data_IF_657688075500
#
_entry.id   IF_657688075500
#
_cell.length_a   1.000
_cell.length_b   1.000
_cell.length_c   1.000
_cell.angle_alpha   90.00
_cell.angle_beta   90.00
_cell.angle_gamma   90.00
#
_symmetry.space_group_name_H-M   'P 1'
#
loop_
_entity.id
_entity.type
_entity.pdbx_description
1 polymer ?
#
# COMPACT_ATOMS: atom_id res chain seq x y z
N UNK A 1 10.77 10.91 -16.06
CA UNK A 1 10.50 9.88 -17.41
C UNK A 1 12.10 9.89 -17.99
N UNK A 2 12.65 8.41 -17.93
CA UNK A 2 13.88 8.88 -19.08
C UNK A 2 13.07 7.67 -20.49
N UNK A 3 12.45 9.10 -21.13
CA UNK A 3 11.95 8.83 -22.16
C UNK A 3 13.13 8.14 -23.51
N UNK A 4 14.52 8.61 -23.22
CA UNK A 4 15.49 8.77 -24.25
C UNK A 4 15.72 6.75 -24.68
N UNK A 5 16.29 6.17 -23.43
CA UNK A 5 16.21 4.44 -23.88
C UNK A 5 15.40 3.92 -24.50
N UNK A 6 13.52 4.18 -24.65
CA UNK A 6 12.86 3.31 -25.63
C UNK A 6 12.46 4.21 -26.50
N UNK A 7 12.78 5.59 -26.43
CA UNK A 7 13.06 6.31 -28.01
C UNK A 7 14.04 5.44 -28.61
N UNK A 8 15.20 5.58 -28.28
CA UNK A 8 16.70 4.93 -28.75
C UNK A 8 16.38 3.69 -29.50
N UNK A 9 15.71 2.58 -28.64
CA UNK A 9 15.23 1.62 -29.18
C UNK A 9 14.16 1.63 -30.34
N UNK A 10 13.54 2.17 -30.29
CA UNK A 10 12.54 2.20 -31.08
C UNK A 10 12.85 3.09 -32.52
N UNK A 11 14.13 3.70 -32.73
CA UNK A 11 14.83 4.28 -33.36
C UNK A 11 15.95 3.43 -34.08
N UNK A 12 16.36 2.70 -33.54
CA UNK A 12 17.41 1.82 -33.96
C UNK A 12 16.18 0.27 -34.52
N UNK A 13 15.50 0.28 -34.22
CA UNK A 13 14.11 -0.97 -34.55
C UNK A 13 13.32 -0.67 -35.68
N UNK A 14 13.55 0.46 -36.32
CA UNK A 14 13.23 1.36 -37.24
C UNK A 14 11.25 1.39 -37.14
N UNK A 15 10.77 1.62 -35.70
CA UNK A 15 9.65 1.26 -35.56
C UNK A 15 8.77 3.14 -34.90
N UNK A 16 9.70 3.63 -34.62
CA UNK A 16 9.39 4.83 -34.27
C UNK A 16 8.55 5.46 -34.44
N UNK A 17 8.23 6.03 -35.96
CA UNK A 17 7.41 6.73 -36.92
C UNK A 17 5.58 5.24 -36.79
N UNK A 18 5.90 3.93 -36.71
CA UNK A 18 5.10 3.30 -36.22
C UNK A 18 4.36 3.47 -35.05
N UNK A 19 4.83 3.79 -33.96
CA UNK A 19 4.87 3.73 -32.76
C UNK A 19 3.74 5.04 -32.91
N UNK A 20 4.90 6.05 -32.93
CA UNK A 20 3.90 7.76 -33.04
C UNK A 20 2.52 7.39 -33.79
N UNK A 21 2.55 6.76 -34.97
CA UNK A 21 1.24 6.66 -35.70
C UNK A 21 0.36 6.27 -34.71
N UNK A 22 0.59 5.41 -34.21
CA UNK A 22 -0.52 4.11 -33.54
C UNK A 22 -1.21 5.06 -32.31
N UNK A 23 -0.26 5.82 -31.67
CA UNK A 23 -0.32 6.66 -30.60
C UNK A 23 -1.62 7.93 -30.88
N UNK A 24 -1.58 8.31 -32.19
CA UNK A 24 -2.02 9.55 -32.36
C UNK A 24 -3.07 8.98 -32.75
N UNK A 25 -3.59 7.65 -33.27
CA UNK A 25 -5.31 7.22 -33.55
C UNK A 25 -6.06 7.53 -32.09
N UNK A 26 -4.88 6.97 -31.19
CA UNK A 26 -6.03 7.34 -29.80
C UNK A 26 -6.22 8.33 -29.51
N UNK A 27 -7.54 8.50 -29.01
CA UNK A 27 -8.07 9.64 -28.89
C UNK A 27 -8.12 10.01 -27.03
N UNK A 28 -7.54 9.92 -26.09
CA UNK A 28 -7.35 10.87 -24.75
C UNK A 28 -8.05 12.09 -24.46
N UNK A 29 -8.58 12.88 -25.22
CA UNK A 29 -9.01 13.83 -25.05
C UNK A 29 -9.77 13.98 -23.61
N UNK A 30 -9.66 14.67 -22.79
CA UNK A 30 -10.32 14.89 -21.87
C UNK A 30 -11.83 14.52 -21.74
N UNK A 31 -12.40 15.70 -23.09
CA UNK A 31 -13.85 15.64 -22.96
C UNK A 31 -14.54 14.23 -23.81
N UNK A 32 -13.27 12.79 -24.36
CA UNK A 32 -14.01 11.85 -24.20
C UNK A 32 -13.46 10.72 -23.69
N UNK A 33 -12.52 10.82 -23.35
CA UNK A 33 -11.67 9.76 -21.80
C UNK A 33 -12.10 10.94 -19.81
N UNK A 34 -12.86 10.30 -19.71
CA UNK A 34 -12.65 10.92 -18.22
C UNK A 34 -11.43 10.62 -17.34
N UNK A 35 -10.97 11.24 -16.25
CA UNK A 35 -10.10 11.41 -15.10
C UNK A 35 -10.39 9.82 -14.78
N UNK A 36 -11.72 9.26 -14.29
CA UNK A 36 -11.86 7.83 -13.70
C UNK A 36 -11.29 6.32 -15.13
N UNK A 37 -11.52 6.92 -16.29
CA UNK A 37 -11.45 6.55 -17.06
C UNK A 37 -9.91 5.82 -17.76
N UNK A 38 -9.02 7.29 -17.51
CA UNK A 38 -7.66 7.29 -17.92
C UNK A 38 -6.96 6.54 -16.51
N UNK A 39 -7.58 6.64 -15.71
CA UNK A 39 -6.78 5.81 -14.14
C UNK A 39 -6.96 4.37 -14.15
N UNK A 40 -8.84 3.57 -14.81
CA UNK A 40 -8.45 2.24 -15.73
C UNK A 40 -7.28 2.05 -16.52
N UNK A 41 -7.47 2.70 -17.72
CA UNK A 41 -6.36 2.34 -18.87
C UNK A 41 -4.93 2.26 -18.35
N UNK A 42 -4.55 3.51 -17.59
CA UNK A 42 -3.14 3.25 -17.12
C UNK A 42 -2.61 2.34 -16.50
N UNK A 43 -3.40 1.92 -15.32
CA UNK A 43 -3.43 0.48 -14.47
C UNK A 43 -3.63 -0.14 -15.37
N UNK A 44 -4.30 -0.62 -16.22
CA UNK A 44 -4.32 -1.83 -17.02
C UNK A 44 -3.30 -2.07 -17.92
N UNK A 45 -2.32 -0.90 -18.44
CA UNK A 45 -1.36 -0.82 -19.01
C UNK A 45 0.01 -0.96 -17.56
N UNK A 46 0.10 -1.34 -16.56
CA UNK A 46 0.33 -1.26 -15.55
C UNK A 46 0.49 -2.54 -15.00
N UNK A 47 -0.29 -3.22 -15.21
CA UNK A 47 -1.17 -4.70 -15.08
C UNK A 47 -0.52 -5.11 -16.15
N UNK A 48 -0.34 -5.36 -17.32
CA UNK A 48 0.39 -5.70 -18.39
C UNK A 48 1.89 -5.35 -18.69
N UNK A 49 2.37 -4.44 -18.47
CA UNK A 49 3.93 -4.34 -18.28
C UNK A 49 4.53 -5.46 -17.20
N UNK A 50 3.70 -5.58 -15.93
CA UNK A 50 4.18 -6.09 -14.63
C UNK A 50 4.28 -7.84 -15.39
N UNK A 51 3.14 -7.95 -15.94
CA UNK A 51 2.86 -9.69 -16.75
C UNK A 51 4.11 -9.72 -17.73
N UNK A 52 4.55 -8.97 -18.52
CA UNK A 52 5.55 -8.79 -19.15
C UNK A 52 7.09 -8.72 -19.05
N UNK A 53 7.22 -8.08 -17.54
CA UNK A 53 8.30 -7.97 -17.35
C UNK A 53 9.19 -9.42 -16.74
N UNK A 54 8.34 -10.33 -16.14
CA UNK A 54 8.54 -11.59 -15.45
C UNK A 54 9.23 -11.10 -14.25
N UNK A 55 9.27 -10.29 -13.89
CA UNK A 55 9.62 -9.82 -12.34
C UNK A 55 8.84 -10.22 -10.93
N UNK A 56 9.22 -10.75 -10.75
CA UNK A 56 8.17 -11.60 -9.38
C UNK A 56 6.89 -10.98 -9.27
N UNK A 57 6.09 -11.46 -9.89
CA UNK A 57 4.22 -10.93 -9.78
C UNK A 57 3.42 -10.17 -8.65
N UNK A 58 4.76 -10.12 -7.16
CA UNK A 58 4.04 -9.91 -6.12
C UNK A 58 4.20 -8.56 -5.83
N UNK A 59 5.86 -7.95 -6.23
CA UNK A 59 6.11 -6.79 -5.48
C UNK A 59 6.12 -5.45 -6.25
N UNK A 60 4.58 -5.59 -7.34
CA UNK A 60 4.41 -4.26 -8.24
C UNK A 60 2.68 -3.87 -8.40
N UNK A 61 2.20 -5.49 -7.73
CA UNK A 61 0.73 -5.40 -8.00
C UNK A 61 -0.20 -6.17 -7.37
N UNK A 62 -1.05 -5.51 -6.49
CA UNK A 62 -2.15 -6.33 -5.90
C UNK A 62 -2.96 -6.33 -6.42
N UNK A 63 -3.67 -7.80 -6.32
CA UNK A 63 -5.12 -7.85 -6.85
C UNK A 63 -6.53 -6.50 -6.93
N UNK A 64 -7.09 -6.59 -7.80
CA UNK A 64 -7.80 -5.59 -7.04
C UNK A 64 -9.46 -6.00 -6.16
N UNK A 65 -9.17 -7.54 -6.17
CA UNK A 65 -10.45 -7.96 -5.37
C UNK A 65 -9.89 -8.33 -3.66
N UNK A 66 -8.27 -8.12 -4.12
CA UNK A 66 -8.15 -7.98 -2.67
C UNK A 66 -8.30 -6.96 -1.55
N UNK A 67 -7.54 -5.77 -2.92
CA UNK A 67 -7.40 -4.67 -2.50
C UNK A 67 -9.36 -3.80 -1.87
N UNK A 68 -9.90 -4.13 -2.62
CA UNK A 68 -11.42 -4.32 -2.57
C UNK A 68 -12.09 -4.85 -1.31
N UNK A 69 -11.45 -6.08 -1.30
CA UNK A 69 -12.06 -7.07 0.04
C UNK A 69 -11.28 -5.86 1.33
N UNK A 70 -10.09 -6.03 1.79
CA UNK A 70 -9.59 -4.91 2.20
C UNK A 70 -10.23 -3.55 2.89
N UNK A 71 -10.12 -2.48 1.69
CA UNK A 71 -10.95 -1.17 1.92
C UNK A 71 -12.41 -1.71 2.43
N UNK A 72 -13.29 -2.64 1.67
CA UNK A 72 -14.74 -2.66 2.41
C UNK A 72 -14.49 -3.32 3.93
N UNK A 73 -13.58 -3.51 4.34
CA UNK A 73 -13.36 -4.27 5.61
C UNK A 73 -12.88 -2.71 6.99
N UNK A 74 -12.20 -2.56 6.31
CA UNK A 74 -11.81 -0.77 6.80
C UNK A 74 -12.51 0.05 7.23
N UNK A 75 -13.50 -0.11 5.91
CA UNK A 75 -14.13 1.12 5.94
C UNK A 75 -15.70 0.83 6.01
N UNK A 76 -15.91 -0.37 6.30
CA UNK A 76 -17.14 -0.46 6.58
C UNK A 76 -17.82 -0.62 7.75
N UNK A 77 -16.87 -0.79 8.80
CA UNK A 77 -17.72 -0.59 10.37
C UNK A 77 -17.18 1.30 10.73
N UNK A 78 -16.73 2.01 10.14
CA UNK A 78 -16.96 2.92 10.14
C UNK A 78 -17.48 3.96 9.31
N UNK A 79 -18.69 3.74 8.80
CA UNK A 79 -19.20 4.20 7.93
C UNK A 79 -20.31 5.96 8.73
N UNK A 80 -20.08 5.40 10.21
CA UNK A 80 -20.90 6.77 10.24
C UNK A 80 -19.68 7.69 10.84
N UNK A 81 -18.93 7.47 11.22
CA UNK A 81 -17.51 8.64 11.13
C UNK A 81 -17.18 9.35 9.82
N UNK A 82 -17.11 8.45 8.77
CA UNK A 82 -17.08 8.90 7.04
C UNK A 82 -18.63 9.60 6.80
N UNK A 83 -19.50 9.98 7.00
CA UNK A 83 -20.79 10.53 6.68
C UNK A 83 -21.19 12.12 7.09
N UNK A 84 -21.27 13.37 6.36
CA UNK A 84 -21.62 14.06 7.34
C UNK A 84 -20.62 15.17 5.84
N UNK A 85 -21.19 16.27 5.72
CA UNK A 85 -20.36 17.51 5.30
C UNK A 85 -19.29 17.91 5.59
N UNK A 86 -18.29 18.46 4.59
CA UNK A 86 -17.42 18.59 5.32
C UNK A 86 -16.07 17.92 6.18
N UNK A 87 -16.24 16.59 5.68
CA UNK A 87 -15.39 15.79 6.48
C UNK A 87 -13.99 15.73 5.74
N UNK A 88 -12.74 15.37 6.24
CA UNK A 88 -11.30 15.30 5.56
C UNK A 88 -11.24 13.84 6.69
N UNK A 89 -10.32 13.50 5.95
CA UNK A 89 -9.25 12.15 6.46
C UNK A 89 -8.22 12.45 5.35
N UNK A 90 -7.28 11.21 6.11
CA UNK A 90 -6.47 11.01 5.25
C UNK A 90 -5.95 9.04 5.51
N UNK A 91 -5.56 8.89 4.16
CA UNK A 91 -5.18 7.14 3.91
C UNK A 91 -4.04 7.52 3.59
N UNK A 92 -2.80 6.30 3.91
CA UNK A 92 -1.73 6.69 3.98
C UNK A 92 -1.75 5.31 3.71
N UNK A 93 -0.76 4.61 3.00
CA UNK A 93 0.45 3.71 2.83
C UNK A 93 1.91 3.70 2.61
N UNK A 94 2.57 2.71 3.70
CA UNK A 94 3.96 3.05 3.86
C UNK A 94 5.20 2.30 2.53
N UNK A 95 3.88 1.65 1.58
CA UNK A 95 4.59 0.72 1.00
C UNK A 95 3.43 1.02 -0.68
N UNK A 96 3.50 2.04 -1.38
CA UNK A 96 1.90 2.24 -1.53
C UNK A 96 2.64 1.66 -3.68
N UNK A 97 3.12 1.42 -3.74
CA UNK A 97 3.91 0.68 -5.21
C UNK A 97 2.94 1.58 -5.92
N UNK A 98 2.39 1.42 -6.94
CA UNK A 98 1.71 2.66 -8.08
C UNK A 98 0.69 3.26 -7.44
N UNK A 99 0.12 3.39 -6.24
CA UNK A 99 -1.13 3.56 -5.60
C UNK A 99 -2.48 3.43 -5.81
N UNK A 100 -2.47 2.13 -6.47
CA UNK A 100 -3.57 1.62 -6.81
C UNK A 100 -4.27 1.40 -5.22
N UNK A 101 -4.32 1.11 -4.04
CA UNK A 101 -4.56 0.92 -2.60
C UNK A 101 -5.39 1.97 -2.52
N UNK A 102 -4.65 3.01 -2.50
CA UNK A 102 -4.95 4.52 -2.34
C UNK A 102 -6.07 5.26 -2.76
N UNK A 103 -5.75 5.21 -4.32
CA UNK A 103 -7.12 5.37 -5.21
C UNK A 103 -8.29 4.50 -5.03
N UNK A 104 -8.26 3.18 -4.96
CA UNK A 104 -9.12 2.30 -4.68
C UNK A 104 -10.21 2.60 -3.27
N UNK A 105 -9.05 3.09 -2.37
CA UNK A 105 -10.09 2.83 -1.26
C UNK A 105 -10.28 4.32 -0.92
N UNK A 106 -10.05 5.45 -1.92
CA UNK A 106 -10.95 6.65 -2.38
C UNK A 106 -12.39 6.53 -2.70
N UNK A 107 -11.78 5.83 -3.53
CA UNK A 107 -12.91 5.41 -5.08
C UNK A 107 -14.17 4.93 -3.67
N UNK A 108 -13.90 3.90 -3.21
CA UNK A 108 -14.92 2.69 -2.73
C UNK A 108 -15.83 4.07 -1.22
N UNK A 109 -15.08 5.02 -0.74
CA UNK A 109 -15.69 5.51 0.15
C UNK A 109 -16.43 6.82 -0.34
N UNK A 110 -16.07 7.18 -1.73
CA UNK A 110 -16.84 8.26 -2.12
C UNK A 110 -18.46 7.33 -3.06
N UNK A 111 -17.98 6.19 -3.53
CA UNK A 111 -19.31 5.31 -3.74
C UNK A 111 -19.98 4.47 -2.68
N UNK A 112 -19.56 4.46 -1.75
CA UNK A 112 -20.28 3.83 -0.77
C UNK A 112 -20.79 4.53 0.45
N UNK A 113 -20.09 5.49 0.89
CA UNK A 113 -20.35 6.23 2.26
C UNK A 113 -20.69 7.83 1.88
N UNK A 114 -20.19 8.47 1.23
CA UNK A 114 -19.80 10.29 0.83
C UNK A 114 -18.89 10.26 0.04
N UNK A 115 -19.96 10.60 -0.93
CA UNK A 115 -19.29 11.46 -2.67
C UNK A 115 -18.91 12.38 -2.32
N UNK A 116 -18.79 13.42 -1.14
CA UNK A 116 -18.13 14.57 -0.87
C UNK A 116 -17.29 15.17 -0.44
N UNK A 117 -16.92 13.56 0.66
CA UNK A 117 -15.46 13.54 1.43
C UNK A 117 -14.65 13.93 1.10
N UNK A 118 -13.37 14.85 1.70
CA UNK A 118 -12.01 15.29 1.14
C UNK A 118 -11.13 14.05 1.97
N UNK A 119 -10.57 13.46 0.78
CA UNK A 119 -9.45 11.95 1.69
C UNK A 119 -8.44 12.61 1.02
N UNK A 120 -7.41 13.06 1.90
CA UNK A 120 -5.84 13.04 1.83
C UNK A 120 -5.34 11.60 0.94
N UNK A 121 -5.24 11.17 0.63
CA UNK A 121 -3.95 9.91 0.14
C UNK A 121 -2.31 10.25 0.03
N UNK A 122 -2.09 9.93 0.86
CA UNK A 122 -0.34 9.90 1.25
C UNK A 122 0.48 8.42 0.99
N UNK A 123 1.24 8.33 0.75
CA UNK A 123 2.19 7.55 0.12
C UNK A 123 3.92 7.60 0.59
N UNK A 124 4.46 6.43 0.90
CA UNK A 124 5.95 6.50 0.87
C UNK A 124 6.32 4.98 -0.43
N UNK A 125 6.97 5.29 -1.52
CA UNK A 125 7.32 4.13 -2.07
C UNK A 125 9.16 4.16 -2.45
N UNK A 126 9.90 3.03 -1.91
CA UNK A 126 10.66 2.74 -2.47
C UNK A 126 11.68 2.82 -3.85
N UNK A 127 10.75 2.16 -4.99
CA UNK A 127 11.48 2.02 -6.56
C UNK A 127 11.14 3.31 -6.95
N UNK A 128 12.14 4.21 -7.37
CA UNK A 128 11.97 5.16 -7.60
C UNK A 128 10.95 5.19 -9.52
N UNK A 129 10.72 4.00 -10.44
CA UNK A 129 9.81 3.98 -10.98
C UNK A 129 8.45 3.69 -10.93
N UNK A 130 8.28 3.36 -9.88
CA UNK A 130 7.36 2.65 -9.17
C UNK A 130 6.23 3.81 -8.50
N UNK A 131 7.40 4.43 -8.02
CA UNK A 131 6.97 5.94 -7.39
C UNK A 131 6.79 7.06 -8.36
N UNK A 132 7.15 6.77 -10.09
CA UNK A 132 6.77 8.19 -11.01
C UNK A 132 5.64 7.72 -11.37
N UNK A 133 5.24 6.34 -11.24
CA UNK A 133 4.00 5.98 -11.98
C UNK A 133 3.27 6.31 -10.68
N UNK A 134 3.16 5.83 -9.58
CA UNK A 134 2.23 6.21 -8.51
C UNK A 134 1.90 7.55 -8.57
N UNK A 135 3.21 8.67 -8.37
CA UNK A 135 2.86 10.21 -8.75
C UNK A 135 1.67 10.87 -10.09
N UNK A 136 2.09 9.74 -11.50
CA UNK A 136 1.49 10.07 -12.69
C UNK A 136 -0.28 9.54 -12.19
N UNK A 137 -0.29 8.71 -11.81
CA UNK A 137 -1.58 8.33 -11.45
C UNK A 137 -1.93 9.10 -10.60
N UNK A 138 -1.83 9.85 -9.05
CA UNK A 138 -2.29 10.87 -8.71
C UNK A 138 -2.60 12.30 -9.74
N UNK A 139 -1.60 12.51 -10.39
CA UNK A 139 -2.07 13.55 -11.17
C UNK A 139 -3.18 13.19 -12.24
N UNK A 140 -3.12 12.37 -12.71
CA UNK A 140 -4.09 11.98 -14.11
C UNK A 140 -5.55 12.09 -13.17
N UNK A 141 -5.78 11.66 -11.87
CA UNK A 141 -6.80 11.48 -10.93
C UNK A 141 -7.33 12.55 -10.59
N UNK A 142 -6.33 13.57 -10.32
CA UNK A 142 -6.96 14.96 -9.61
C UNK A 142 -6.01 15.24 -8.07
N UNK A 143 -5.34 13.60 -7.89
CA UNK A 143 -5.13 13.82 -6.48
C UNK A 143 -3.76 14.69 -6.40
N UNK A 144 -3.12 15.01 -5.42
CA UNK A 144 -1.70 16.07 -4.92
C UNK A 144 -0.72 14.75 -4.99
N UNK A 145 0.24 15.33 -6.20
CA UNK A 145 0.95 14.01 -5.89
C UNK A 145 2.39 14.26 -5.18
N UNK A 146 2.26 15.27 -4.43
CA UNK A 146 3.19 15.71 -3.27
C UNK A 146 3.38 15.39 -1.53
N UNK A 147 1.97 14.69 -2.37
CA UNK A 147 2.01 13.53 -0.86
C UNK A 147 2.34 12.14 -1.20
N UNK A 148 2.81 12.00 -2.10
CA UNK A 148 3.85 10.53 -2.73
C UNK A 148 5.66 11.57 -2.53
N UNK A 149 5.87 10.54 -1.43
CA UNK A 149 7.72 10.86 -1.36
C UNK A 149 8.24 9.57 -1.60
N UNK A 150 9.62 9.55 -2.65
CA UNK A 150 10.14 8.37 -2.42
C UNK A 150 11.18 8.11 -1.62
N UNK A 151 11.19 7.06 -0.86
CA UNK A 151 12.45 6.60 0.26
C UNK A 151 11.72 5.28 0.74
N UNK A 152 12.91 4.74 1.85
CA UNK A 152 12.81 3.48 1.98
C UNK A 152 11.90 4.11 3.77
N UNK A 153 11.17 3.40 3.69
CA UNK A 153 10.18 3.64 5.35
C UNK A 153 10.57 2.85 6.46
N UNK A 154 10.97 2.01 6.34
CA UNK A 154 12.19 1.35 7.62
C UNK A 154 13.25 2.23 8.29
N UNK A 155 13.89 2.76 6.84
CA UNK A 155 15.38 3.45 7.33
C UNK A 155 15.34 5.05 6.87
N UNK A 156 14.11 5.27 6.60
CA UNK A 156 13.83 7.05 6.07
C UNK A 156 12.56 7.41 5.78
N UNK A 157 12.05 7.62 7.01
CA UNK A 157 10.84 7.89 7.32
C UNK A 157 10.45 8.87 7.15
N UNK A 158 10.09 9.40 5.67
CA UNK A 158 9.66 10.91 4.85
C UNK A 158 8.53 11.92 5.51
N UNK A 159 7.82 10.92 6.26
CA UNK A 159 6.12 11.27 6.86
C UNK A 159 6.58 11.34 8.61
N UNK A 160 8.13 11.80 9.19
CA UNK A 160 8.33 11.62 10.68
C UNK A 160 7.16 12.55 11.46
N UNK A 161 6.51 12.20 12.30
CA UNK A 161 5.18 13.00 12.98
C UNK A 161 4.24 13.34 12.13
N UNK A 162 3.87 12.91 11.23
CA UNK A 162 3.27 12.71 10.82
C UNK A 162 1.99 11.49 11.38
N UNK A 163 0.21 11.87 11.28
CA UNK A 163 -0.55 11.00 11.68
C UNK A 163 -2.03 10.68 10.99
N UNK A 164 -2.38 9.66 10.53
CA UNK A 164 -3.32 9.44 9.77
C UNK A 164 -4.46 8.57 10.71
N UNK A 165 -5.66 8.52 9.83
CA UNK A 165 -6.79 8.12 10.35
C UNK A 165 -7.20 6.62 10.03
N UNK A 166 -6.72 6.86 8.47
CA UNK A 166 -6.58 5.04 7.95
C UNK A 166 -5.54 4.83 7.34
N UNK A 167 -5.24 3.67 7.41
CA UNK A 167 -3.86 3.32 6.53
C UNK A 167 -4.07 1.70 6.28
N UNK A 168 -3.60 1.95 5.77
CA UNK A 168 -3.83 0.73 3.92
C UNK A 168 -2.05 0.36 3.57
N UNK A 169 -2.25 -0.80 3.34
CA UNK A 169 -0.92 -1.78 3.17
C UNK A 169 -0.87 -3.05 2.48
N UNK A 170 0.04 -2.96 1.22
CA UNK A 170 0.72 -4.33 1.52
C UNK A 170 2.23 -4.80 0.91
N UNK A 171 2.59 -4.93 2.42
CA UNK A 171 4.01 -5.01 1.81
C UNK A 171 4.80 -5.89 1.76
N UNK A 172 6.07 -5.65 0.90
CA UNK A 172 6.75 -7.03 0.33
C UNK A 172 7.14 -8.29 1.19
N UNK A 173 6.71 -9.38 0.68
CA UNK A 173 6.96 -10.45 1.19
C UNK A 173 7.79 -11.38 1.39
N UNK A 174 8.61 -11.86 2.42
CA UNK A 174 9.46 -12.59 2.37
C UNK A 174 11.46 -12.03 1.76
N UNK A 175 11.12 -10.19 1.59
CA UNK A 175 11.76 -9.89 1.88
C UNK A 175 12.87 -9.78 2.73
N UNK A 176 14.40 -9.78 2.80
CA UNK A 176 15.41 -9.14 3.89
C UNK A 176 15.21 -7.56 3.85
N UNK A 177 14.98 -7.73 5.34
CA UNK A 177 15.52 -6.30 5.40
C UNK A 177 17.35 -5.90 5.96
N UNK A 178 18.25 -7.03 5.54
CA UNK A 178 19.57 -6.55 6.39
C UNK A 178 19.67 -5.36 5.83
N UNK A 179 19.29 -5.03 4.74
CA UNK A 179 19.92 -3.23 4.20
C UNK A 179 19.94 -2.46 5.07
N UNK A 180 19.01 -2.45 6.10
CA UNK A 180 18.27 -1.77 6.69
C UNK A 180 18.46 -2.00 8.30
N UNK A 181 18.90 -3.09 8.56
CA UNK A 181 18.71 -3.43 9.92
C UNK A 181 19.81 -2.43 10.99
N UNK A 182 20.96 -1.65 10.64
CA UNK A 182 21.37 -1.15 11.68
C UNK A 182 20.67 0.25 11.57
N UNK A 183 19.00 0.37 11.21
CA UNK A 183 18.83 1.40 11.52
C UNK A 183 17.24 1.12 12.30
N UNK A 184 17.34 0.07 12.24
CA UNK A 184 15.91 -0.78 12.23
C UNK A 184 16.40 -1.05 14.25
N UNK A 185 17.93 -1.59 14.15
CA UNK A 185 18.26 -1.53 15.55
C UNK A 185 18.29 -1.15 16.24
N UNK A 186 19.11 0.31 15.78
CA UNK A 186 19.33 1.28 16.56
C UNK A 186 18.17 2.33 17.41
N UNK A 187 16.86 2.31 16.37
CA UNK A 187 15.36 2.96 16.83
C UNK A 187 14.79 1.54 17.37
N UNK A 188 15.32 0.28 17.41
CA UNK A 188 14.57 -0.63 18.63
C UNK A 188 15.01 -0.88 20.11
N UNK A 189 16.18 0.06 19.96
CA UNK A 189 17.17 0.18 21.45
C UNK A 189 15.97 1.96 22.43
N UNK A 190 15.67 2.37 21.17
CA UNK A 190 15.13 3.55 21.86
C UNK A 190 13.67 3.21 22.15
N UNK A 191 13.29 3.60 23.63
CA UNK A 191 11.91 2.85 24.37
C UNK A 191 10.44 3.54 23.04
N UNK A 192 11.03 5.08 22.94
CA UNK A 192 10.11 5.44 21.61
C UNK A 192 10.33 5.48 20.51
N UNK A 193 11.32 4.14 20.08
CA UNK A 193 11.12 4.44 18.72
C UNK A 193 10.29 3.40 17.76
N UNK A 194 9.83 3.11 17.06
CA UNK A 194 8.88 2.47 16.30
C UNK A 194 8.65 0.97 16.67
N UNK A 195 10.27 0.42 16.47
CA UNK A 195 10.45 -1.01 16.49
C UNK A 195 11.23 -1.37 18.01
N UNK A 196 10.76 -0.64 18.93
CA UNK A 196 11.09 -0.57 20.40
C UNK A 196 10.15 -2.12 21.08
N UNK A 197 9.08 -2.80 20.45
CA UNK A 197 8.50 -3.64 21.04
C UNK A 197 8.95 -4.79 20.68
N UNK A 198 10.20 -5.17 19.60
CA UNK A 198 10.96 -6.41 19.02
C UNK A 198 10.80 -6.58 17.30
N UNK A 199 11.89 -6.91 16.73
CA UNK A 199 12.32 -6.89 15.54
C UNK A 199 12.07 -8.52 15.10
N UNK A 200 11.51 -8.49 13.81
CA UNK A 200 11.06 -9.82 13.28
C UNK A 200 12.36 -10.15 12.93
N UNK A 201 12.57 -11.32 12.60
CA UNK A 201 13.43 -12.42 11.39
C UNK A 201 13.89 -11.35 10.33
N UNK A 202 15.18 -11.14 10.16
CA UNK A 202 15.89 -10.37 9.19
C UNK A 202 15.69 -10.72 7.48
N UNK A 203 14.93 -11.90 7.76
CA UNK A 203 14.17 -12.64 6.21
C UNK A 203 12.85 -12.54 6.15
N UNK A 204 11.96 -11.56 6.89
CA UNK A 204 10.82 -11.12 6.44
C UNK A 204 10.80 -9.80 7.38
N UNK A 205 10.46 -8.30 6.83
CA UNK A 205 10.01 -7.48 7.41
C UNK A 205 8.89 -6.92 7.45
N UNK A 206 7.90 -8.24 7.27
CA UNK A 206 6.35 -7.41 6.99
C UNK A 206 5.94 -6.82 8.41
N UNK A 207 6.18 -7.20 9.49
CA UNK A 207 6.23 -7.08 10.98
C UNK A 207 7.01 -5.34 11.38
N UNK A 208 7.89 -5.14 10.85
CA UNK A 208 7.83 -3.92 10.90
C UNK A 208 7.03 -3.04 10.34
N UNK A 209 6.46 -3.26 8.53
CA UNK A 209 6.10 -1.67 8.46
C UNK A 209 4.52 -2.17 9.02
N UNK A 210 4.10 -3.11 9.85
CA UNK A 210 3.04 -2.98 10.73
C UNK A 210 3.28 -2.17 12.32
N UNK A 211 3.87 -2.19 12.77
CA UNK A 211 5.07 -1.17 13.79
C UNK A 211 5.10 -0.04 13.40
N UNK A 212 5.41 0.30 11.95
CA UNK A 212 5.57 2.01 11.42
C UNK A 212 4.57 2.50 11.02
N UNK A 213 3.68 1.79 10.82
CA UNK A 213 1.77 2.43 10.97
C UNK A 213 1.08 2.41 12.50
N UNK A 214 1.32 1.18 13.06
CA UNK A 214 1.01 1.18 14.65
C UNK A 214 1.38 2.94 15.19
N UNK A 215 3.05 3.75 14.69
CA UNK A 215 3.25 4.56 15.29
C UNK A 215 2.85 6.09 14.75
N UNK A 216 2.16 5.56 13.54
CA UNK A 216 1.94 6.67 12.80
C UNK A 216 -0.09 6.87 13.34
N UNK A 217 -0.16 6.07 14.58
CA UNK A 217 -1.81 6.62 14.65
C UNK A 217 -2.39 8.09 15.39
N UNK A 218 -3.38 8.29 14.98
CA UNK A 218 -4.07 9.43 15.45
C UNK A 218 -4.15 9.00 17.20
N UNK A 219 -3.95 9.99 18.06
CA UNK A 219 -4.35 10.15 19.29
C UNK A 219 -6.23 9.70 19.50
N UNK A 220 -6.93 9.97 18.36
CA UNK A 220 -8.52 9.28 18.72
C UNK A 220 -8.55 8.01 18.19
N UNK A 221 -7.69 7.28 17.35
CA UNK A 221 -7.21 6.28 17.06
C UNK A 221 -7.40 6.08 15.60
N UNK A 222 -7.12 4.85 15.22
CA UNK A 222 -6.43 5.14 13.56
C UNK A 222 -7.11 3.25 12.79
N UNK A 223 -7.77 2.83 11.50
CA UNK A 223 -7.82 1.58 11.40
C UNK A 223 -6.86 1.23 10.63
N UNK A 224 -6.08 0.25 10.78
CA UNK A 224 -4.84 -0.19 9.56
C UNK A 224 -5.56 -1.54 9.90
N UNK A 225 -5.35 -1.63 8.23
CA UNK A 225 -5.37 -2.89 7.12
C UNK A 225 -4.09 -2.99 6.02
N UNK A 226 -3.92 -4.40 6.75
CA UNK A 226 -2.48 -4.99 6.43
C UNK A 226 -2.88 -6.16 5.47
N UNK A 227 -2.28 -6.29 4.34
CA UNK A 227 -2.04 -8.00 4.17
C UNK A 227 -1.39 -8.67 3.80
N UNK A 228 -0.80 -9.49 4.78
CA UNK A 228 0.02 -10.24 4.87
C UNK A 228 -0.25 -11.73 4.15
N UNK A 229 0.83 -12.49 3.62
CA UNK A 229 1.35 -13.75 3.90
C UNK A 229 0.75 -14.51 5.35
N UNK A 230 1.03 -15.78 4.99
CA UNK A 230 1.27 -16.40 6.75
C UNK A 230 1.43 -16.12 7.26
N UNK A 231 2.94 -15.61 7.49
CA UNK A 231 4.05 -15.91 8.30
C UNK A 231 4.25 -14.97 9.28
N UNK A 232 3.60 -13.65 9.32
CA UNK A 232 3.45 -12.82 10.68
C UNK A 232 2.71 -13.63 11.79
N UNK A 233 1.70 -14.37 11.28
CA UNK A 233 0.85 -15.24 12.44
C UNK A 233 1.35 -16.05 12.86
N UNK A 234 2.26 -17.25 12.42
CA UNK A 234 2.64 -18.59 12.84
C UNK A 234 4.26 -18.55 13.22
N UNK A 235 5.36 -17.23 12.31
CA UNK A 235 6.95 -17.60 12.77
C UNK A 235 7.10 -17.12 14.23
N UNK A 236 7.92 -17.20 14.51
CA UNK A 236 9.14 -17.11 15.82
C UNK A 236 8.60 -18.08 16.97
N UNK A 237 9.26 -18.33 17.88
CA UNK A 237 9.37 -18.72 18.76
C UNK A 237 8.97 -18.32 20.16
N UNK A 238 8.47 -18.27 21.25
CA UNK A 238 8.00 -17.53 22.08
C UNK A 238 9.49 -16.70 23.07
N UNK A 239 9.17 -15.41 22.72
CA UNK A 239 10.34 -14.47 23.22
C UNK A 239 11.35 -13.82 21.87
N UNK A 240 10.89 -14.56 21.10
CA UNK A 240 11.06 -13.86 19.87
C UNK A 240 10.82 -12.47 19.11
N UNK A 241 11.75 -11.73 18.68
CA UNK A 241 10.49 -10.64 18.00
C UNK A 241 8.87 -10.28 17.57
N UNK A 242 8.88 -11.32 16.55
CA UNK A 242 7.22 -11.76 16.20
C UNK A 242 6.66 -12.17 17.46
N UNK A 243 7.13 -12.64 18.00
CA UNK A 243 5.97 -13.07 18.87
C UNK A 243 5.92 -12.23 20.12
N UNK A 244 6.61 -10.85 20.31
CA UNK A 244 6.66 -9.97 21.22
C UNK A 244 5.87 -9.05 20.55
N UNK A 245 5.91 -8.40 19.04
CA UNK A 245 4.76 -7.77 18.59
C UNK A 245 3.45 -7.84 18.65
N UNK A 246 3.20 -9.96 18.28
CA UNK A 246 1.72 -10.01 18.33
C UNK A 246 1.28 -9.90 19.71
N UNK A 247 2.10 -10.66 20.68
CA UNK A 247 1.81 -10.12 22.33
C UNK A 247 1.54 -8.89 22.32
N UNK A 248 2.18 -7.89 21.91
CA UNK A 248 1.46 -6.45 22.27
C UNK A 248 0.40 -5.89 21.48
N UNK A 249 0.31 -6.53 20.31
CA UNK A 249 -1.09 -6.50 20.05
C UNK A 249 -2.06 -6.65 20.83
N UNK A 250 -1.93 -8.05 20.46
CA UNK A 250 -3.21 -8.70 21.82
C UNK A 250 -3.63 -8.19 22.67
N UNK A 251 -2.19 -7.67 23.43
CA UNK A 251 -2.39 -7.42 25.30
C UNK A 251 -3.00 -5.55 24.93
N UNK A 252 -2.84 -5.06 24.04
CA UNK A 252 -3.42 -3.98 23.73
C UNK A 252 -4.94 -3.49 22.98
N UNK A 253 -5.57 -5.03 23.01
CA UNK A 253 -6.69 -5.11 22.35
C UNK A 253 -7.24 -4.37 20.98
N UNK A 254 -5.81 -4.04 20.27
CA UNK A 254 -6.18 -3.72 18.87
C UNK A 254 -6.68 -4.53 17.60
N UNK A 255 -6.75 -6.07 17.61
CA UNK A 255 -7.05 -7.08 16.59
C UNK A 255 -8.58 -6.97 16.76
N UNK A 256 -8.95 -6.55 15.67
CA UNK A 256 -10.42 -7.28 15.43
C UNK A 256 -10.84 -8.70 14.89
N UNK A 257 -11.04 -9.09 15.66
CA UNK A 257 -11.28 -10.40 15.47
C UNK A 257 -12.39 -11.27 14.41
N UNK A 258 -13.28 -10.28 14.36
CA UNK A 258 -13.92 -10.40 13.61
C UNK A 258 -14.01 -10.47 11.84
N UNK A 259 -12.76 -10.24 11.82
CA UNK A 259 -12.41 -9.59 10.56
C UNK A 259 -11.24 -10.15 10.17
N UNK A 260 -10.46 -11.36 10.52
CA UNK A 260 -9.72 -11.93 10.19
C UNK A 260 -9.99 -13.03 9.13
N UNK A 261 -10.23 -12.08 7.83
CA UNK A 261 -10.32 -12.76 6.27
C UNK A 261 -9.75 -13.95 5.81
N UNK A 262 -9.29 -15.06 6.04
CA UNK A 262 -8.77 -16.28 5.44
C UNK A 262 -9.14 -15.59 4.07
N UNK A 263 -8.54 -15.59 2.67
CA UNK A 263 -8.59 -15.80 1.19
C UNK A 263 -8.24 -17.13 0.80
N UNK A 264 -8.39 -17.84 0.08
CA UNK A 264 -7.75 -19.13 -0.25
C UNK A 264 -7.98 -18.28 -2.49
N UNK A 265 -7.04 -17.76 -2.60
CA UNK A 265 -7.18 -17.36 -4.44
C UNK A 265 -7.10 -18.63 -4.70
N UNK A 266 -8.17 -18.78 -5.61
CA UNK A 266 -8.26 -19.64 -6.20
C UNK A 266 -7.24 -20.16 -7.56
N UNK A 267 -6.89 -21.38 -7.21
CA UNK A 267 -6.53 -21.97 -8.13
C UNK A 267 -6.48 -22.19 -9.82
N UNK A 268 -5.43 -21.55 -10.43
CA UNK A 268 -5.58 -21.77 -11.55
C UNK A 268 -4.71 -20.72 -12.79
N UNK A 269 -3.65 -20.79 -12.55
CA UNK A 269 -2.75 -20.64 -13.38
C UNK A 269 -1.01 -21.47 -12.59
N UNK A 270 -0.64 -21.82 -13.30
CA UNK A 270 0.74 -22.85 -12.70
C UNK A 270 1.59 -21.66 -12.50
N UNK A 271 2.41 -22.56 -11.68
CA UNK A 271 3.31 -21.79 -10.71
C UNK A 271 3.01 -20.55 -9.71
N UNK A 272 2.99 -20.54 -8.58
CA UNK A 272 2.98 -19.93 -7.25
C UNK A 272 2.13 -20.72 -6.24
N UNK A 273 2.96 -20.89 -4.86
CA UNK A 273 2.64 -21.02 -3.54
C UNK A 273 1.66 -20.43 -2.98
N UNK A 274 0.78 -21.37 -2.58
CA UNK A 274 -0.93 -20.72 -2.34
C UNK A 274 -0.67 -19.45 -1.06
N UNK A 275 -0.35 -18.14 -1.79
CA UNK A 275 -0.54 -17.60 -0.58
C UNK A 275 -1.78 -17.47 -0.02
N UNK A 276 -1.90 -17.53 1.26
CA UNK A 276 -2.79 -17.17 2.77
C UNK A 276 -2.85 -15.66 2.58
N UNK A 277 -3.89 -14.77 2.09
CA UNK A 277 -3.82 -13.72 2.41
C UNK A 277 -4.46 -13.05 3.59
N UNK A 278 -4.17 -13.06 4.79
CA UNK A 278 -4.45 -13.00 6.02
C UNK A 278 -4.50 -11.70 6.29
N UNK A 279 -5.94 -10.68 6.06
CA UNK A 279 -6.12 -9.32 6.43
C UNK A 279 -6.14 -9.08 7.90
N UNK A 280 -5.43 -8.88 8.30
CA UNK A 280 -5.13 -8.13 9.99
C UNK A 280 -5.63 -6.97 9.64
N UNK A 281 -6.67 -6.51 10.35
CA UNK A 281 -7.72 -4.94 11.01
C UNK A 281 -7.27 -4.54 11.74
N UNK A 282 -6.61 -3.50 12.38
CA UNK A 282 -6.77 -3.47 13.76
C UNK A 282 -7.55 -1.83 13.64
N UNK A 283 -8.49 -2.04 14.93
CA UNK A 283 -9.33 -1.25 15.16
C UNK A 283 -8.83 -0.43 16.73
N UNK A 284 -8.68 0.93 16.52
CA UNK A 284 -7.91 1.68 17.76
C UNK A 284 -8.84 2.97 18.43
N UNK A 285 -10.19 2.53 18.29
CA UNK A 285 -11.33 3.38 19.28
C UNK A 285 -10.93 3.44 20.85
N UNK A 286 -9.81 2.87 21.57
CA UNK A 286 -9.62 2.89 22.92
C UNK A 286 -7.83 3.85 23.31
N UNK A 287 -8.34 4.79 23.43
CA UNK A 287 -7.03 5.74 23.94
C UNK A 287 -6.17 5.20 24.67
N UNK A 288 -4.80 5.64 24.92
CA UNK A 288 -4.18 5.47 25.97
C UNK A 288 -4.53 5.68 26.72
N UNK A 289 -5.07 4.92 27.86
CA UNK A 289 -5.23 5.65 29.64
C UNK A 289 -3.69 5.81 29.92
#
# INVERSE_FOLDING_TARGET
FQLNRPVEKLQNANRLFQFIDKISEVDLHPNNVSNHMMGQIFEELLRRFSEMSNETSGEHYTPRDVVRLLVSLVFSEDKENLQGDGIVRSIFDPCCGSGGMLTIGKEWIQENVNQDIQLRLVGQELNPQTFALCKSDMMVTGEDPENIRLGNSLSEDRFSGDRYDYMITNPPYGVSWKSDKEFVENESENPNGRFSVGTPRTSDGQLLFLQHMISKMEEKGSRIGVVFNGSPLFTGDSGSGESEIRKWIIENDWLLTENLALWPLRRGTAHTAAHLVTDLILDLEQGFQ
#
